data_IF_746779452238
#
_entry.id   IF_746779452238
#
_cell.length_a   1.000
_cell.length_b   1.000
_cell.length_c   1.000
_cell.angle_alpha   90.00
_cell.angle_beta   90.00
_cell.angle_gamma   90.00
#
_symmetry.space_group_name_H-M   'P 1'
#
loop_
_entity.id
_entity.type
_entity.pdbx_description
1 polymer ?
#
# COMPACT_ATOMS: atom_id res chain seq x y z
N UNK A 1 19.82 -45.15 18.08
CA UNK A 1 19.51 -44.36 18.46
C UNK A 1 19.32 -43.17 17.30
N UNK A 2 17.80 -43.04 17.54
CA UNK A 2 16.90 -41.96 16.64
C UNK A 2 17.68 -40.37 17.02
N UNK A 3 18.16 -40.02 16.14
CA UNK A 3 19.34 -38.58 16.23
C UNK A 3 17.75 -37.73 16.45
N UNK A 4 17.53 -37.34 17.80
CA UNK A 4 16.86 -36.13 18.10
C UNK A 4 17.14 -35.04 17.88
N UNK A 5 16.75 -34.04 16.85
CA UNK A 5 16.91 -33.02 16.55
C UNK A 5 16.00 -32.03 17.50
N UNK A 6 16.42 -30.90 18.23
CA UNK A 6 15.92 -30.14 18.44
C UNK A 6 16.10 -28.95 17.74
N UNK A 7 14.92 -27.77 18.20
CA UNK A 7 14.75 -26.66 17.90
C UNK A 7 15.21 -25.28 18.79
N UNK A 8 15.77 -24.23 18.03
CA UNK A 8 15.47 -23.24 18.92
C UNK A 8 14.65 -23.14 20.30
N UNK A 9 14.51 -22.23 21.56
CA UNK A 9 13.80 -22.43 22.64
C UNK A 9 12.46 -21.69 22.72
N UNK A 10 12.94 -20.42 21.33
CA UNK A 10 11.70 -19.48 21.29
C UNK A 10 10.35 -19.84 20.19
N UNK A 11 10.39 -21.30 20.38
CA UNK A 11 9.52 -21.85 19.16
C UNK A 11 7.84 -22.27 20.20
N UNK A 12 6.70 -21.30 19.15
CA UNK A 12 5.53 -20.82 20.34
C UNK A 12 4.45 -21.99 20.30
N UNK A 13 3.84 -22.59 20.89
CA UNK A 13 2.32 -23.64 20.78
C UNK A 13 1.73 -22.82 20.89
N UNK A 14 0.35 -22.73 19.89
CA UNK A 14 -1.03 -22.06 19.70
C UNK A 14 -1.82 -23.30 19.45
N UNK A 15 -2.98 -23.09 20.43
CA UNK A 15 -4.11 -23.81 20.29
C UNK A 15 -4.80 -23.29 19.16
N UNK A 16 -5.49 -24.04 18.26
CA UNK A 16 -6.50 -23.39 17.51
C UNK A 16 -7.48 -24.24 16.90
N UNK A 17 -8.13 -24.32 15.89
CA UNK A 17 -9.74 -24.89 15.48
C UNK A 17 -9.20 -25.18 13.85
N UNK A 18 -10.57 -25.89 13.58
CA UNK A 18 -10.37 -26.20 11.96
C UNK A 18 -10.42 -24.51 10.89
N UNK A 19 -10.97 -23.50 11.57
CA UNK A 19 -11.64 -22.50 10.92
C UNK A 19 -9.55 -21.51 10.79
N UNK A 20 -8.60 -22.01 11.32
CA UNK A 20 -7.26 -21.48 11.07
C UNK A 20 -7.03 -20.33 10.08
N UNK A 21 -6.95 -21.49 9.17
CA UNK A 21 -5.93 -21.29 7.42
C UNK A 21 -6.81 -20.53 7.06
N UNK A 22 -8.41 -21.07 7.29
CA UNK A 22 -9.25 -19.30 6.54
C UNK A 22 -9.23 -18.08 6.88
N UNK A 23 -8.95 -18.03 8.70
CA UNK A 23 -8.80 -16.62 9.01
C UNK A 23 -7.69 -16.00 9.46
N UNK A 24 -6.47 -17.06 8.67
CA UNK A 24 -5.38 -16.18 8.76
C UNK A 24 -4.46 -15.77 7.31
N UNK A 25 -5.72 -16.65 6.57
CA UNK A 25 -4.71 -16.44 5.10
C UNK A 25 -3.71 -17.84 5.56
N UNK A 26 -3.12 -18.61 5.73
CA UNK A 26 -2.23 -19.55 5.48
C UNK A 26 -2.80 -20.33 5.05
N UNK A 27 -1.48 -21.21 3.55
CA UNK A 27 -1.45 -21.61 2.54
C UNK A 27 -0.98 -23.32 3.22
N UNK A 28 -1.04 -24.48 3.03
CA UNK A 28 -0.46 -25.59 3.19
C UNK A 28 0.70 -25.92 2.05
N UNK A 29 1.57 -26.50 2.37
CA UNK A 29 3.07 -26.88 1.82
C UNK A 29 2.90 -28.58 1.79
N UNK A 30 2.07 -29.04 2.81
CA UNK A 30 2.12 -30.85 2.71
C UNK A 30 1.25 -31.17 4.15
N UNK A 31 0.42 -32.10 3.50
CA UNK A 31 -0.33 -32.70 4.59
C UNK A 31 -1.85 -32.46 5.01
N UNK A 32 -2.61 -32.23 5.93
CA UNK A 32 -4.14 -31.48 5.84
C UNK A 32 -3.91 -30.99 6.73
N UNK A 33 -4.99 -29.75 6.93
CA UNK A 33 -5.34 -28.80 7.73
C UNK A 33 -6.19 -29.46 9.17
N UNK A 34 -6.12 -29.00 10.04
CA UNK A 34 -6.94 -29.44 11.17
C UNK A 34 -8.00 -29.39 10.69
N UNK A 35 -9.15 -30.38 11.18
CA UNK A 35 -10.39 -30.48 10.60
C UNK A 35 -11.04 -30.87 12.20
N UNK A 36 -12.83 -30.65 11.92
CA UNK A 36 -13.26 -30.43 13.52
C UNK A 36 -13.55 -31.72 14.00
N UNK A 37 -13.55 -33.26 13.32
CA UNK A 37 -13.33 -34.35 14.42
C UNK A 37 -11.94 -33.52 15.02
N UNK A 38 -10.87 -33.58 14.99
CA UNK A 38 -9.41 -33.48 15.47
C UNK A 38 -9.54 -32.74 16.69
N UNK A 39 -10.38 -31.31 16.40
CA UNK A 39 -10.87 -30.31 17.70
C UNK A 39 -11.38 -30.66 18.73
N UNK A 40 -12.74 -31.88 18.37
CA UNK A 40 -13.68 -32.22 18.93
C UNK A 40 -13.54 -33.50 19.49
N UNK A 41 -12.48 -34.24 19.38
CA UNK A 41 -12.02 -35.54 19.89
C UNK A 41 -10.38 -34.93 20.39
N UNK A 42 -10.35 -33.80 20.86
CA UNK A 42 -9.09 -33.65 21.23
C UNK A 42 -7.93 -34.35 20.58
N UNK A 43 -7.56 -34.78 19.66
CA UNK A 43 -6.71 -35.42 19.04
C UNK A 43 -5.41 -34.89 19.43
N UNK A 44 -4.10 -35.54 19.91
CA UNK A 44 -3.03 -34.85 19.77
C UNK A 44 -1.73 -34.50 18.61
N UNK A 45 -2.65 -33.76 17.48
CA UNK A 45 -2.07 -33.70 16.34
C UNK A 45 -1.57 -32.09 16.26
N UNK A 46 -0.97 -31.86 15.25
CA UNK A 46 -0.07 -30.82 14.90
C UNK A 46 -0.05 -30.34 13.37
N UNK A 47 -0.08 -28.92 13.37
CA UNK A 47 0.04 -28.46 12.18
C UNK A 47 1.96 -27.58 12.80
N UNK A 48 2.63 -27.95 11.72
CA UNK A 48 4.41 -27.04 11.90
C UNK A 48 3.91 -26.11 10.59
N UNK A 49 4.61 -24.94 11.68
CA UNK A 49 5.53 -23.63 10.78
C UNK A 49 6.68 -24.10 9.34
N UNK A 50 6.65 -23.72 8.42
CA UNK A 50 7.74 -24.56 8.01
C UNK A 50 9.19 -24.36 8.12
N UNK A 51 9.82 -23.49 9.24
CA UNK A 51 11.14 -23.24 9.52
C UNK A 51 10.96 -24.60 10.41
N UNK A 52 9.90 -24.82 11.57
CA UNK A 52 10.05 -25.87 12.87
C UNK A 52 10.37 -26.94 11.68
N UNK A 53 9.28 -27.32 10.24
CA UNK A 53 9.38 -28.19 10.00
C UNK A 53 11.05 -28.59 9.54
N UNK A 54 11.40 -27.42 8.40
CA UNK A 54 13.16 -27.83 7.99
C UNK A 54 14.17 -27.98 9.12
N UNK A 55 14.00 -27.67 10.31
CA UNK A 55 14.55 -27.86 11.24
C UNK A 55 15.05 -29.16 11.97
N UNK A 56 13.56 -29.44 12.16
CA UNK A 56 13.49 -30.81 12.86
C UNK A 56 13.84 -31.76 11.93
N UNK A 57 13.15 -31.82 10.59
CA UNK A 57 12.95 -33.17 9.24
C UNK A 57 13.76 -32.59 8.15
N UNK A 58 15.39 -31.94 8.15
CA UNK A 58 15.84 -31.54 7.07
C UNK A 58 15.93 -32.75 5.75
N UNK A 59 15.63 -33.55 6.12
CA UNK A 59 15.39 -34.90 4.69
C UNK A 59 14.26 -35.68 4.73
N UNK A 60 13.76 -35.55 5.60
CA UNK A 60 12.53 -36.34 5.78
C UNK A 60 11.23 -35.56 5.60
N UNK A 61 9.84 -36.58 5.14
CA UNK A 61 8.68 -35.94 5.39
C UNK A 61 8.01 -36.14 6.88
N UNK A 62 7.53 -34.56 7.33
CA UNK A 62 7.40 -34.73 8.74
C UNK A 62 6.19 -35.56 9.24
N UNK A 63 5.27 -35.08 7.96
CA UNK A 63 3.90 -35.78 8.12
C UNK A 63 3.81 -37.31 8.77
N UNK A 64 2.93 -37.12 9.57
CA UNK A 64 2.99 -38.84 10.17
C UNK A 64 3.76 -38.99 11.68
N UNK A 65 5.11 -38.18 11.61
CA UNK A 65 5.83 -37.99 12.65
C UNK A 65 5.44 -37.48 13.64
N UNK A 66 6.20 -38.10 15.03
CA UNK A 66 5.78 -37.86 16.55
C UNK A 66 6.75 -35.83 16.78
N UNK A 67 6.16 -34.85 17.39
CA UNK A 67 7.09 -33.83 17.36
C UNK A 67 6.61 -33.53 19.33
N UNK A 68 7.50 -33.55 19.66
CA UNK A 68 7.67 -33.22 21.31
C UNK A 68 7.57 -31.19 21.91
N UNK A 69 6.70 -31.18 21.89
CA UNK A 69 6.25 -29.37 22.14
C UNK A 69 6.38 -29.38 23.65
N UNK A 70 7.18 -29.04 24.53
CA UNK A 70 7.13 -28.64 26.14
C UNK A 70 6.92 -30.20 26.46
N UNK A 71 5.86 -30.36 27.03
CA UNK A 71 5.22 -31.61 27.64
C UNK A 71 3.96 -32.46 26.82
N UNK A 72 3.68 -32.18 25.71
CA UNK A 72 2.59 -32.66 24.97
C UNK A 72 3.50 -33.34 23.76
N UNK A 73 3.26 -34.51 23.41
CA UNK A 73 3.26 -35.43 22.23
C UNK A 73 2.59 -34.70 21.58
N UNK A 74 2.87 -34.46 19.87
CA UNK A 74 1.88 -34.49 18.58
C UNK A 74 2.28 -35.22 17.87
N UNK A 75 1.49 -35.71 17.07
CA UNK A 75 1.69 -36.24 15.70
C UNK A 75 1.36 -34.94 14.62
N UNK A 76 2.13 -34.59 13.83
CA UNK A 76 2.66 -34.09 12.74
C UNK A 76 1.31 -34.37 11.56
N UNK A 77 0.38 -33.38 11.31
CA UNK A 77 -0.61 -33.20 10.14
C UNK A 77 -0.48 -32.74 9.05
N UNK A 78 0.04 -31.69 9.03
CA UNK A 78 0.29 -30.88 8.28
C UNK A 78 1.61 -29.90 8.12
N UNK A 79 2.28 -29.26 7.30
CA UNK A 79 3.01 -28.07 7.20
C UNK A 79 2.69 -26.35 6.33
N UNK A 80 3.21 -25.76 7.20
CA UNK A 80 2.28 -24.51 6.57
C UNK A 80 3.30 -24.30 5.46
N UNK A 81 2.70 -23.60 4.91
CA UNK A 81 3.66 -23.20 3.60
C UNK A 81 4.16 -21.59 4.37
N UNK A 82 5.25 -21.45 3.99
CA UNK A 82 6.06 -19.98 4.25
C UNK A 82 5.35 -18.79 4.10
N UNK A 83 5.03 -17.86 5.33
CA UNK A 83 4.31 -16.96 5.34
C UNK A 83 5.48 -15.39 5.46
N UNK A 84 5.52 -14.75 5.05
CA UNK A 84 6.28 -13.52 5.40
C UNK A 84 5.61 -12.57 6.70
N UNK A 85 6.18 -12.15 7.57
CA UNK A 85 6.28 -11.51 9.03
C UNK A 85 6.70 -10.17 8.69
N UNK A 86 5.97 -9.36 9.29
CA UNK A 86 6.36 -7.81 9.40
C UNK A 86 7.44 -8.04 10.60
N UNK A 87 7.62 -8.44 11.76
CA UNK A 87 7.81 -8.55 13.09
C UNK A 87 8.45 -9.56 13.73
N UNK A 88 7.56 -11.11 13.57
CA UNK A 88 8.23 -12.13 14.16
C UNK A 88 7.70 -12.88 12.79
N UNK A 89 8.87 -13.90 12.43
CA UNK A 89 8.45 -15.05 11.87
C UNK A 89 7.15 -16.06 12.09
N UNK A 90 6.08 -16.30 11.63
CA UNK A 90 5.08 -16.77 11.64
C UNK A 90 5.12 -18.45 11.53
N UNK A 91 6.74 -18.25 10.96
CA UNK A 91 7.14 -20.18 10.53
C UNK A 91 7.76 -20.48 11.72
N UNK A 92 8.25 -20.14 12.53
CA UNK A 92 8.78 -20.23 14.04
C UNK A 92 7.67 -21.00 15.08
N UNK A 93 6.15 -21.56 14.50
CA UNK A 93 5.21 -22.10 15.74
C UNK A 93 4.77 -23.07 15.15
N UNK A 94 3.91 -23.42 16.29
CA UNK A 94 3.48 -24.94 16.04
C UNK A 94 1.97 -24.79 16.44
N UNK A 95 1.10 -25.33 15.85
CA UNK A 95 -0.66 -25.04 15.83
C UNK A 95 -1.41 -26.70 16.33
N UNK A 96 -1.71 -26.37 17.29
CA UNK A 96 -2.88 -27.90 17.74
C UNK A 96 -4.14 -27.42 18.07
N UNK A 97 -5.00 -28.67 18.14
CA UNK A 97 -6.67 -28.49 18.39
C UNK A 97 -6.42 -27.87 19.91
N UNK A 98 -7.13 -26.88 20.15
CA UNK A 98 -7.38 -25.65 21.47
C UNK A 98 -7.63 -26.64 22.38
N UNK A 99 -8.87 -27.65 22.38
CA UNK A 99 -9.15 -28.82 23.01
C UNK A 99 -8.58 -29.51 23.64
N UNK A 100 -7.37 -29.70 22.70
CA UNK A 100 -6.35 -31.00 23.19
C UNK A 100 -5.31 -30.03 24.60
N UNK A 101 -4.98 -28.73 24.01
CA UNK A 101 -4.12 -28.10 25.01
C UNK A 101 -4.47 -27.75 26.04
N UNK A 102 -6.02 -27.61 26.18
CA UNK A 102 -6.97 -27.12 27.41
C UNK A 102 -6.41 -28.31 28.35
N UNK A 103 -6.30 -29.73 27.98
CA UNK A 103 -6.23 -30.44 28.79
C UNK A 103 -5.18 -30.27 28.97
N UNK A 104 -4.34 -30.90 28.16
CA UNK A 104 -2.88 -30.90 28.77
C UNK A 104 -2.47 -29.47 29.81
N UNK A 105 -2.98 -28.43 29.49
CA UNK A 105 -1.98 -27.22 29.90
C UNK A 105 -3.04 -26.85 30.98
N UNK A 106 -4.72 -26.45 31.19
CA UNK A 106 -5.89 -26.01 31.77
C UNK A 106 -5.54 -26.26 33.06
N UNK A 107 -5.05 -25.58 34.07
CA UNK A 107 -5.40 -25.85 35.34
C UNK A 107 -7.01 -24.94 35.75
N UNK A 108 -8.04 -25.44 35.81
CA UNK A 108 -9.29 -24.81 36.38
C UNK A 108 -9.66 -23.29 35.71
N UNK A 109 -9.19 -22.84 35.02
CA UNK A 109 -9.97 -21.93 34.29
C UNK A 109 -9.02 -21.97 32.81
N UNK A 110 -10.29 -22.29 32.08
CA UNK A 110 -10.02 -22.06 30.51
C UNK A 110 -10.24 -20.32 30.11
N UNK A 111 -9.28 -19.50 30.11
CA UNK A 111 -9.00 -18.46 29.34
C UNK A 111 -8.40 -18.81 28.17
N UNK A 112 -9.05 -18.00 27.34
CA UNK A 112 -8.53 -17.78 26.05
C UNK A 112 -7.67 -16.39 26.07
N UNK A 113 -6.84 -16.32 25.16
CA UNK A 113 -6.21 -14.41 25.37
C UNK A 113 -6.63 -13.95 24.44
N UNK A 114 -6.82 -14.79 23.06
CA UNK A 114 -7.41 -14.30 21.91
C UNK A 114 -8.32 -14.88 20.79
N UNK A 115 -9.76 -14.23 20.19
CA UNK A 115 -10.34 -15.10 19.50
C UNK A 115 -10.30 -14.23 18.77
N UNK A 116 -9.96 -15.14 17.47
CA UNK A 116 -9.92 -14.56 15.91
C UNK A 116 -11.23 -14.43 14.83
N UNK A 117 -12.02 -13.35 14.62
CA UNK A 117 -12.62 -13.94 13.92
C UNK A 117 -12.93 -13.19 12.55
N UNK A 118 -13.30 -13.42 11.49
CA UNK A 118 -13.48 -12.99 10.09
C UNK A 118 -14.07 -13.17 9.48
N UNK A 119 -14.42 -11.74 9.23
CA UNK A 119 -15.59 -11.41 7.91
C UNK A 119 -15.42 -12.03 6.52
N UNK A 120 -16.58 -12.09 6.12
CA UNK A 120 -17.21 -12.60 5.15
C UNK A 120 -16.35 -11.48 4.00
N UNK A 121 -16.92 -10.13 4.24
CA UNK A 121 -15.87 -9.23 2.91
C UNK A 121 -15.82 -8.18 4.00
N UNK A 122 -15.22 -7.53 3.03
CA UNK A 122 -14.32 -6.11 3.68
C UNK A 122 -15.27 -4.94 4.30
N UNK A 123 -16.63 -4.91 3.12
CA UNK A 123 -17.64 -4.39 3.07
C UNK A 123 -18.54 -4.41 4.90
N UNK A 124 -18.39 -5.23 5.18
CA UNK A 124 -19.06 -6.54 6.59
C UNK A 124 -18.21 -6.24 8.07
N UNK A 125 -16.85 -5.64 7.49
CA UNK A 125 -15.90 -5.95 8.85
C UNK A 125 -16.56 -4.94 9.86
N UNK A 126 -17.13 -3.51 9.49
CA UNK A 126 -18.22 -3.10 10.89
C UNK A 126 -19.06 -3.35 11.45
N UNK A 127 -20.07 -4.24 10.65
CA UNK A 127 -21.57 -4.55 11.10
C UNK A 127 -20.80 -5.77 12.11
N UNK A 128 -19.44 -6.58 11.41
CA UNK A 128 -19.45 -7.66 12.23
C UNK A 128 -18.63 -7.92 13.58
N UNK A 129 -18.32 -6.45 13.72
CA UNK A 129 -17.71 -5.94 15.15
C UNK A 129 -18.58 -5.74 16.01
N UNK A 130 -19.22 -5.08 15.47
CA UNK A 130 -21.06 -4.64 16.68
C UNK A 130 -21.42 -5.92 16.79
N UNK A 131 -21.55 -6.79 15.92
CA UNK A 131 -22.48 -8.30 15.99
C UNK A 131 -21.31 -9.06 17.21
N UNK A 132 -20.20 -8.96 16.69
CA UNK A 132 -19.07 -9.49 18.09
C UNK A 132 -19.46 -8.67 19.31
N UNK A 133 -19.50 -7.34 19.45
CA UNK A 133 -19.00 -6.81 20.30
C UNK A 133 -21.19 -6.99 21.27
N UNK A 134 -22.01 -6.94 20.40
CA UNK A 134 -23.13 -7.27 21.06
C UNK A 134 -23.01 -8.70 22.00
N UNK A 135 -22.46 -9.94 21.10
CA UNK A 135 -22.45 -11.09 21.81
C UNK A 135 -21.83 -11.36 22.68
N UNK A 136 -20.43 -10.75 22.56
CA UNK A 136 -19.38 -10.70 23.65
C UNK A 136 -20.13 -9.98 24.97
N UNK A 137 -20.61 -9.05 24.89
CA UNK A 137 -21.28 -8.36 26.06
C UNK A 137 -22.47 -9.11 27.07
N UNK A 138 -22.78 -10.02 26.13
CA UNK A 138 -23.71 -10.79 26.50
C UNK A 138 -23.31 -12.41 27.27
N UNK A 139 -22.36 -12.76 26.82
CA UNK A 139 -21.16 -13.97 27.20
C UNK A 139 -20.41 -13.63 28.51
N UNK A 140 -20.45 -12.19 28.19
CA UNK A 140 -19.66 -11.73 29.45
C UNK A 140 -20.33 -11.12 30.72
N UNK A 141 -21.83 -11.01 30.97
CA UNK A 141 -22.92 -10.50 31.60
C UNK A 141 -22.86 -8.51 31.45
N UNK A 142 -21.97 -8.02 30.42
CA UNK A 142 -21.99 -6.75 30.43
C UNK A 142 -23.17 -5.82 30.43
N UNK A 143 -23.61 -5.06 31.32
CA UNK A 143 -24.19 -4.11 31.73
C UNK A 143 -24.83 -2.99 30.66
N UNK A 144 -25.99 -2.38 29.90
CA UNK A 144 -26.70 -1.55 29.16
C UNK A 144 -25.55 -0.43 29.73
N UNK A 145 -24.77 0.45 28.91
CA UNK A 145 -24.44 1.71 29.28
C UNK A 145 -22.80 1.53 29.94
N UNK A 146 -22.60 0.51 30.48
CA UNK A 146 -21.45 -0.15 30.95
C UNK A 146 -20.19 -0.25 29.75
N UNK A 147 -18.78 0.66 30.16
CA UNK A 147 -17.81 0.23 29.03
C UNK A 147 -17.67 -1.28 28.91
N UNK A 148 -16.81 -1.59 27.77
CA UNK A 148 -17.00 -3.51 27.71
C UNK A 148 -15.47 -3.72 28.23
N UNK A 149 -15.34 -4.84 28.67
CA UNK A 149 -14.18 -5.40 29.89
C UNK A 149 -13.12 -6.11 28.56
N UNK A 150 -12.94 -6.42 27.03
CA UNK A 150 -12.71 -7.04 26.16
C UNK A 150 -12.53 -5.32 25.27
N UNK A 151 -11.13 -5.81 24.82
CA UNK A 151 -11.05 -4.98 23.25
C UNK A 151 -11.10 -5.96 21.90
N UNK A 152 -11.69 -5.32 21.00
CA UNK A 152 -11.88 -5.86 19.76
C UNK A 152 -11.04 -4.82 19.02
N UNK A 153 -9.65 -5.86 18.20
CA UNK A 153 -8.61 -4.94 17.42
C UNK A 153 -8.66 -5.54 15.97
N UNK A 154 -9.40 -4.48 14.82
CA UNK A 154 -9.45 -5.12 13.75
C UNK A 154 -7.89 -4.99 13.18
N UNK A 155 -8.45 -5.26 11.93
CA UNK A 155 -7.26 -5.52 10.33
C UNK A 155 -7.12 -4.01 10.04
N UNK A 156 -9.04 -3.42 9.97
CA UNK A 156 -8.44 -1.88 9.62
C UNK A 156 -7.83 -0.84 10.40
N UNK A 157 -7.44 -1.02 11.84
CA UNK A 157 -6.74 -0.13 12.18
C UNK A 157 -5.33 -0.30 11.60
N UNK A 158 -4.77 -1.39 11.43
CA UNK A 158 -3.48 -1.21 10.20
C UNK A 158 -3.73 -0.72 8.91
N UNK A 159 -4.83 -1.12 8.28
CA UNK A 159 -5.65 -0.03 7.05
C UNK A 159 -5.35 1.17 7.46
N UNK A 160 -6.14 2.05 8.02
CA UNK A 160 -6.53 2.80 8.17
C UNK A 160 -4.84 3.98 8.47
N UNK A 161 -4.12 3.16 9.55
CA UNK A 161 -3.04 3.78 9.66
C UNK A 161 -2.18 3.92 8.54
N UNK A 162 -1.85 3.03 7.35
CA UNK A 162 -1.08 2.97 6.33
C UNK A 162 -1.87 4.29 5.18
N UNK A 163 -3.24 4.05 5.46
CA UNK A 163 -3.53 4.98 4.30
C UNK A 163 -3.70 6.56 4.94
N UNK A 164 -3.86 6.80 6.05
CA UNK A 164 -3.68 8.07 7.07
C UNK A 164 -2.10 8.35 6.09
N UNK A 165 -0.90 7.37 6.58
CA UNK A 165 0.23 7.93 5.93
C UNK A 165 0.34 8.10 4.77
N UNK A 166 -0.10 7.24 4.06
CA UNK A 166 -0.14 7.03 2.39
C UNK A 166 -0.50 8.76 1.95
N UNK A 167 -1.99 8.77 2.78
CA UNK A 167 -2.40 10.09 2.02
C UNK A 167 -1.72 11.55 2.86
N UNK A 168 -0.96 11.61 3.76
CA UNK A 168 -0.41 12.47 4.25
C UNK A 168 0.88 12.66 3.45
N UNK A 169 1.71 11.10 2.58
CA UNK A 169 2.88 11.54 1.69
C UNK A 169 2.19 12.47 0.30
N UNK A 170 0.89 11.40 0.03
CA UNK A 170 0.53 11.99 -1.51
C UNK A 170 -0.34 13.77 -1.01
N UNK A 171 -0.52 13.81 -0.01
CA UNK A 171 -1.10 15.57 -0.14
C UNK A 171 0.36 16.16 -0.10
N UNK A 172 1.43 15.81 0.86
CA UNK A 172 2.68 16.43 0.61
C UNK A 172 3.39 16.39 -0.37
N UNK A 173 3.56 15.45 -1.55
CA UNK A 173 3.97 15.49 -2.82
C UNK A 173 3.48 16.31 -3.53
N UNK A 174 1.78 16.47 -3.89
CA UNK A 174 1.40 17.26 -4.47
C UNK A 174 1.48 18.42 -4.34
N UNK A 175 1.76 19.49 -2.95
CA UNK A 175 1.68 20.84 -2.14
C UNK A 175 3.26 20.84 -2.92
N UNK A 176 4.30 20.23 -2.92
CA UNK A 176 5.56 20.55 -3.33
C UNK A 176 5.85 20.42 -4.84
N UNK A 177 4.72 19.43 -5.67
CA UNK A 177 4.50 19.01 -6.92
C UNK A 177 4.07 20.72 -7.57
N UNK A 178 2.63 21.10 -6.96
CA UNK A 178 1.83 22.43 -6.76
C UNK A 178 3.00 23.77 -6.92
N UNK A 179 3.80 23.83 -5.85
CA UNK A 179 4.95 24.79 -5.46
C UNK A 179 5.99 24.55 -6.83
N UNK A 180 6.34 24.12 -7.30
CA UNK A 180 7.28 23.85 -8.18
C UNK A 180 7.19 23.70 -9.40
N UNK A 181 5.92 23.27 -9.63
CA UNK A 181 4.71 23.75 -10.99
C UNK A 181 4.74 25.16 -11.24
N UNK A 182 4.27 26.01 -10.30
CA UNK A 182 4.40 27.75 -10.32
C UNK A 182 5.26 28.17 -10.63
N UNK A 183 6.57 27.61 -9.82
CA UNK A 183 7.83 27.96 -9.86
C UNK A 183 8.25 28.01 -11.30
N UNK A 184 8.09 27.08 -12.32
CA UNK A 184 7.98 26.95 -13.71
C UNK A 184 7.56 27.41 -14.60
N UNK A 185 6.24 27.71 -14.10
CA UNK A 185 5.45 28.98 -14.71
C UNK A 185 6.06 30.33 -14.84
N UNK A 186 6.85 30.62 -13.60
CA UNK A 186 7.51 31.96 -13.38
C UNK A 186 8.77 31.68 -14.13
N UNK A 187 9.57 30.95 -14.42
CA UNK A 187 10.33 30.88 -15.61
C UNK A 187 10.04 30.74 -16.88
N UNK A 188 9.12 30.19 -17.16
CA UNK A 188 8.22 30.39 -18.79
C UNK A 188 8.01 31.72 -19.19
N UNK A 189 7.25 32.45 -18.30
CA UNK A 189 6.62 33.53 -18.67
C UNK A 189 8.10 34.33 -19.05
N UNK A 190 9.20 34.61 -17.79
CA UNK A 190 10.48 35.17 -18.19
C UNK A 190 11.34 34.74 -19.41
N UNK A 191 11.06 33.37 -20.27
CA UNK A 191 11.72 33.03 -21.69
C UNK A 191 10.72 34.01 -22.58
N UNK A 192 9.31 33.83 -22.09
CA UNK A 192 8.79 34.24 -23.56
C UNK A 192 8.45 35.60 -23.19
N UNK A 193 8.40 36.26 -22.01
CA UNK A 193 8.62 38.29 -22.16
C UNK A 193 10.28 38.36 -23.09
N UNK A 194 11.34 38.07 -23.04
CA UNK A 194 12.36 37.89 -23.01
C UNK A 194 12.46 37.72 -25.18
N UNK A 195 12.11 36.17 -25.17
CA UNK A 195 12.09 35.91 -26.73
C UNK A 195 10.80 36.79 -27.36
N UNK A 196 9.64 37.52 -26.95
CA UNK A 196 9.06 38.33 -27.26
C UNK A 196 9.85 39.78 -27.74
N UNK A 197 10.64 40.01 -26.64
CA UNK A 197 11.58 41.51 -27.14
C UNK A 197 12.36 41.12 -27.88
N UNK A 198 12.87 40.16 -28.22
CA UNK A 198 13.99 40.09 -29.30
C UNK A 198 13.18 39.91 -30.24
N UNK A 199 12.00 39.29 -30.83
CA UNK A 199 11.19 38.81 -32.06
C UNK A 199 10.41 40.62 -32.09
N UNK A 200 10.54 41.48 -31.41
CA UNK A 200 10.26 42.49 -31.50
C UNK A 200 9.55 42.75 -33.17
N UNK A 201 10.87 42.93 -33.70
CA UNK A 201 10.89 43.53 -35.56
C UNK A 201 10.13 42.62 -36.15
N UNK A 202 10.35 41.06 -35.80
CA UNK A 202 9.54 40.31 -36.78
C UNK A 202 8.37 40.21 -36.86
N UNK A 203 7.31 40.76 -35.40
CA UNK A 203 6.36 40.75 -35.05
C UNK A 203 5.55 42.29 -35.56
N UNK A 204 6.15 43.10 -35.50
CA UNK A 204 6.21 44.61 -36.35
C UNK A 204 5.81 44.27 -37.74
N UNK A 205 6.50 43.55 -38.76
CA UNK A 205 6.68 43.51 -39.83
C UNK A 205 5.75 42.46 -40.62
N UNK A 206 5.00 41.53 -39.42
CA UNK A 206 4.02 40.52 -39.56
C UNK A 206 2.62 41.17 -39.19
N UNK A 207 2.12 42.35 -38.50
CA UNK A 207 1.09 43.09 -38.69
C UNK A 207 1.25 44.12 -39.55
N UNK A 208 2.71 44.63 -39.95
CA UNK A 208 2.63 45.99 -41.00
C UNK A 208 1.81 45.63 -42.27
N UNK A 209 2.08 43.83 -42.63
CA UNK A 209 1.33 42.79 -43.40
C UNK A 209 -0.06 42.36 -43.75
N UNK A 210 -0.54 42.63 -42.14
CA UNK A 210 -2.15 42.44 -42.32
C UNK A 210 -2.22 41.26 -41.31
N UNK A 211 -1.25 40.47 -40.35
CA UNK A 211 -1.46 40.15 -39.76
C UNK A 211 -2.47 40.46 -38.17
N UNK A 212 -3.34 39.63 -38.21
CA UNK A 212 -4.34 39.66 -36.72
C UNK A 212 -4.02 39.77 -35.30
N UNK A 213 -4.15 40.65 -34.41
CA UNK A 213 -3.88 40.34 -33.13
C UNK A 213 -3.30 39.02 -32.73
N UNK A 214 -5.18 38.27 -32.89
CA UNK A 214 -5.30 36.63 -32.96
C UNK A 214 -4.59 35.63 -33.30
N UNK A 215 -4.10 36.13 -34.30
CA UNK A 215 -2.51 34.62 -34.69
C UNK A 215 -1.64 35.06 -34.23
N UNK A 216 -0.87 36.72 -33.71
CA UNK A 216 0.60 36.34 -32.92
C UNK A 216 0.21 35.67 -32.09
N UNK A 217 -0.96 36.20 -31.18
CA UNK A 217 -1.27 35.79 -29.71
C UNK A 217 -1.41 34.10 -29.85
N UNK A 218 -1.91 33.45 -30.48
CA UNK A 218 -2.32 31.88 -30.92
C UNK A 218 -0.59 31.12 -31.13
N UNK A 219 0.19 32.35 -31.88
CA UNK A 219 1.18 31.49 -32.38
C UNK A 219 2.28 31.53 -30.95
N UNK A 220 2.55 32.33 -30.14
CA UNK A 220 3.05 32.66 -28.64
C UNK A 220 2.86 31.67 -27.74
N UNK A 221 1.11 31.25 -27.56
CA UNK A 221 0.83 30.56 -26.87
C UNK A 221 0.44 29.53 -27.31
N UNK A 222 0.87 28.43 -28.61
CA UNK A 222 0.78 27.70 -28.83
C UNK A 222 2.45 27.14 -28.44
N UNK A 223 3.63 27.77 -29.02
CA UNK A 223 4.68 28.34 -28.70
C UNK A 223 5.46 27.21 -26.83
N UNK A 224 4.26 28.09 -26.04
CA UNK A 224 4.38 28.10 -24.27
C UNK A 224 3.91 26.82 -23.89
N UNK A 225 2.54 26.23 -24.91
CA UNK A 225 2.18 24.53 -24.50
C UNK A 225 2.68 23.89 -24.90
N UNK A 226 3.11 23.67 -26.53
CA UNK A 226 4.41 22.88 -27.03
C UNK A 226 5.63 22.53 -25.62
N UNK A 227 6.31 23.81 -25.62
CA UNK A 227 7.30 23.88 -24.32
C UNK A 227 6.76 23.30 -23.14
N UNK A 228 6.47 23.69 -22.66
CA UNK A 228 5.55 22.90 -21.51
C UNK A 228 5.31 21.52 -21.75
N UNK A 229 4.17 21.10 -22.66
CA UNK A 229 3.83 20.10 -22.66
C UNK A 229 5.21 18.49 -22.78
N UNK A 230 6.48 19.21 -23.62
CA UNK A 230 7.33 18.67 -24.06
C UNK A 230 8.04 17.70 -22.45
N UNK A 231 8.15 19.78 -21.66
CA UNK A 231 8.64 19.07 -20.16
C UNK A 231 7.80 18.72 -19.41
N UNK A 232 6.48 18.51 -19.29
CA UNK A 232 5.77 17.73 -18.65
C UNK A 232 5.81 16.33 -19.05
N UNK A 233 6.09 16.18 -20.44
CA UNK A 233 6.16 14.22 -20.91
C UNK A 233 7.43 13.69 -20.30
N UNK A 234 8.53 14.93 -20.74
CA UNK A 234 9.69 13.98 -19.66
C UNK A 234 9.77 13.95 -18.55
N UNK A 235 9.23 15.30 -17.64
CA UNK A 235 8.94 14.89 -16.55
C UNK A 235 8.40 14.12 -15.65
N UNK A 236 7.13 13.37 -16.38
CA UNK A 236 6.72 12.04 -16.38
C UNK A 236 7.78 10.71 -17.03
N UNK A 237 7.55 10.55 -17.69
CA UNK A 237 8.87 9.41 -17.90
C UNK A 237 10.24 9.31 -16.97
N UNK A 238 11.13 10.72 -16.60
CA UNK A 238 12.14 10.69 -15.64
C UNK A 238 11.17 10.38 -13.75
N UNK A 239 9.93 10.81 -13.85
CA UNK A 239 9.44 10.40 -12.66
C UNK A 239 9.09 9.11 -12.38
N UNK A 240 8.26 8.68 -13.51
CA UNK A 240 8.17 6.74 -13.43
C UNK A 240 9.16 6.30 -13.57
N UNK A 241 10.56 6.52 -14.34
CA UNK A 241 11.58 5.95 -14.25
C UNK A 241 12.16 5.74 -12.47
N UNK A 242 12.09 7.17 -12.05
CA UNK A 242 13.20 6.68 -10.57
C UNK A 242 11.89 6.22 -10.08
N UNK A 243 10.21 6.62 -9.92
CA UNK A 243 9.70 5.66 -8.82
C UNK A 243 9.85 3.46 -8.94
N UNK A 244 10.26 3.67 -10.67
CA UNK A 244 10.36 2.22 -10.90
C UNK A 244 11.60 1.63 -10.24
N UNK A 245 12.87 2.55 -10.29
CA UNK A 245 14.16 2.08 -9.85
C UNK A 245 13.94 1.69 -7.98
N UNK A 246 13.28 2.41 -7.67
CA UNK A 246 12.74 2.72 -6.25
C UNK A 246 12.01 1.55 -5.91
N UNK A 247 10.89 1.57 -6.80
CA UNK A 247 10.20 0.36 -6.53
C UNK A 247 10.77 -1.35 -6.42
N UNK A 248 12.46 -1.50 -7.32
CA UNK A 248 12.73 -2.37 -7.31
C UNK A 248 13.95 -2.54 -6.10
N UNK A 249 13.90 -1.42 -5.69
CA UNK A 249 14.57 -2.01 -4.75
C UNK A 249 14.59 -1.76 -3.28
N UNK A 250 12.95 -1.65 -3.14
CA UNK A 250 12.49 -2.20 -1.99
C UNK A 250 11.22 -3.29 -2.22
N UNK A 251 11.04 -3.92 -3.32
CA UNK A 251 10.57 -5.26 -3.80
C UNK A 251 9.21 -4.75 -4.12
N UNK A 252 8.55 -3.86 -4.49
CA UNK A 252 7.80 -3.06 -4.10
C UNK A 252 7.29 -3.24 -5.97
N UNK A 253 5.86 -3.83 -5.68
CA UNK A 253 5.53 -4.46 -7.07
C UNK A 253 4.96 -2.58 -7.73
N UNK A 254 5.89 -2.66 -8.94
CA UNK A 254 5.96 -0.75 -9.09
C UNK A 254 4.61 -0.64 -9.95
N UNK A 255 3.82 0.44 -9.96
CA UNK A 255 2.34 0.67 -9.80
C UNK A 255 2.72 2.45 -10.21
N UNK A 256 2.20 2.88 -11.97
CA UNK A 256 2.31 3.65 -12.36
C UNK A 256 0.51 4.57 -12.16
N UNK A 257 0.36 5.85 -11.90
CA UNK A 257 -0.48 6.37 -11.67
C UNK A 257 -1.22 7.02 -12.32
N UNK A 258 -1.46 6.57 -13.39
CA UNK A 258 -2.22 7.11 -14.56
C UNK A 258 -2.78 8.18 -14.09
N UNK A 259 -3.79 8.43 -13.41
CA UNK A 259 -4.66 9.40 -12.88
C UNK A 259 -4.00 10.67 -12.60
N UNK A 260 -2.62 10.94 -12.01
CA UNK A 260 -1.90 11.53 -11.59
C UNK A 260 -0.80 12.38 -12.81
N UNK A 261 -0.53 11.10 -13.68
CA UNK A 261 -0.34 11.64 -14.81
C UNK A 261 -1.15 12.51 -15.75
N UNK A 262 -2.86 12.34 -15.93
CA UNK A 262 -3.53 12.98 -16.58
C UNK A 262 -3.69 14.13 -15.87
N UNK A 263 -3.30 14.17 -14.27
CA UNK A 263 -4.18 15.72 -14.24
C UNK A 263 -2.75 16.79 -13.72
N UNK A 264 -1.34 16.27 -14.07
CA UNK A 264 -0.14 16.76 -14.37
C UNK A 264 -0.37 17.77 -16.09
N UNK A 265 -0.49 16.77 -16.81
CA UNK A 265 -0.50 17.18 -18.44
C UNK A 265 -1.98 18.49 -18.16
N UNK A 266 -2.70 18.11 -17.94
CA UNK A 266 -3.72 19.20 -17.59
C UNK A 266 -3.07 20.53 -16.78
N UNK A 267 -2.47 20.07 -15.79
CA UNK A 267 -1.86 21.28 -14.83
C UNK A 267 -0.96 22.30 -15.66
N UNK A 268 -0.06 21.51 -16.77
CA UNK A 268 0.91 22.02 -17.28
C UNK A 268 0.23 22.52 -18.27
N UNK A 269 -0.34 22.28 -18.98
CA UNK A 269 -1.19 23.28 -19.90
C UNK A 269 -2.20 24.68 -19.48
N UNK A 270 -2.78 24.18 -18.03
CA UNK A 270 -3.54 25.24 -17.32
C UNK A 270 -2.14 26.51 -17.04
N UNK A 271 -1.25 25.97 -16.13
CA UNK A 271 0.31 27.14 -16.69
C UNK A 271 0.55 27.43 -17.98
N UNK A 272 0.69 26.77 -18.68
CA UNK A 272 0.95 27.32 -20.18
C UNK A 272 0.23 28.52 -20.72
N UNK A 273 -1.34 28.19 -20.46
CA UNK A 273 -2.25 29.49 -20.57
C UNK A 273 -2.03 30.73 -19.43
N UNK A 274 -1.76 30.26 -18.50
CA UNK A 274 -1.61 31.55 -17.33
C UNK A 274 -0.54 32.45 -17.77
N UNK A 275 0.64 31.25 -17.78
CA UNK A 275 1.88 32.34 -17.69
C UNK A 275 2.55 32.62 -18.75
N UNK A 276 2.10 31.59 -20.51
CA UNK A 276 2.41 32.38 -21.53
C UNK A 276 1.12 33.03 -22.40
N UNK A 277 0.50 33.34 -21.50
CA UNK A 277 -0.61 34.59 -22.34
C UNK A 277 -0.49 35.58 -22.05
N UNK A 278 -0.01 35.96 -20.92
CA UNK A 278 0.26 37.36 -20.81
C UNK A 278 1.59 38.30 -21.37
N UNK A 279 3.06 37.55 -22.05
CA UNK A 279 3.85 37.80 -22.76
C UNK A 279 3.12 37.70 -24.10
N UNK A 280 2.29 36.38 -24.38
CA UNK A 280 1.88 36.47 -26.19
C UNK A 280 0.69 37.37 -25.72
N UNK A 281 -0.31 38.25 -25.20
CA UNK A 281 -1.00 38.87 -25.30
C UNK A 281 -0.08 40.60 -24.92
N UNK A 282 1.09 40.79 -24.41
CA UNK A 282 1.79 41.88 -24.98
C UNK A 282 2.62 41.88 -26.52
N UNK A 283 2.72 40.64 -26.87
CA UNK A 283 3.40 40.86 -28.28
C UNK A 283 2.46 41.10 -29.09
N UNK A 284 0.97 40.54 -29.02
CA UNK A 284 -0.20 40.54 -30.13
C UNK A 284 -0.32 42.68 -29.73
N UNK A 285 -0.50 42.78 -29.13
CA UNK A 285 -0.46 44.07 -28.93
C UNK A 285 0.52 45.55 -28.74
N UNK A 286 1.69 44.97 -29.93
CA UNK A 286 2.66 45.96 -29.65
C UNK A 286 2.45 47.20 -31.69
N UNK A 287 2.07 48.30 -31.08
CA UNK A 287 2.34 49.08 -32.49
C UNK A 287 3.31 48.74 -33.54
N UNK A 288 3.18 48.45 -35.10
CA UNK A 288 3.88 47.90 -35.87
C UNK A 288 5.18 49.19 -36.38
N UNK A 289 4.31 50.58 -35.90
CA UNK A 289 4.93 51.62 -36.03
C UNK A 289 6.30 51.43 -35.28
N UNK A 290 6.06 51.09 -33.85
CA UNK A 290 7.31 51.46 -33.07
C UNK A 290 7.88 50.05 -32.93
N UNK A 291 7.79 49.27 -33.35
CA UNK A 291 8.24 47.85 -33.36
C UNK A 291 9.48 48.18 -34.70
N UNK A 292 9.17 49.24 -35.61
CA UNK A 292 10.21 49.19 -36.72
C UNK A 292 11.25 49.87 -36.02
N UNK A 293 10.98 50.92 -35.17
CA UNK A 293 11.77 52.11 -35.45
C UNK A 293 12.79 51.93 -34.00
N UNK A 294 12.58 49.92 -33.44
CA UNK A 294 13.69 49.94 -32.25
C UNK A 294 15.33 49.89 -33.20
N UNK A 295 16.12 50.06 -32.86
CA UNK A 295 17.17 49.54 -33.23
C UNK A 295 17.54 49.00 -31.72
#
# INVERSE_FOLDING_TARGET
>A
QSDRHETNPNVSLYGTDEAFLGTFGYDLQAGRPLVAQDVQSARPVALLGSEVAEVLFPTTSPVGKEVQVGRVRLEVVGVLAEKAGLFRSPNTRVYAPITHLFGAYGSGGRSMDDTRVRAATASQLAAAEDEVRSHLRVIRGVAPGVPSTFNIESSDFLRSTFDQFTSTLTMGGALVGLISLLAAGVGIMNIMLVSVTERTKEIGIRKAVGAKWRNILGQFLLEAIILCQIGGLIGIVFGGLGGNVAALYWDISPSFPWMWAGIAVGGVTLLAVIFGGYPAYKAARLDPIDSLRYE
#
